data_IF_846832208449
#
_entry.id   IF_846832208449
#
_cell.length_a   1.000
_cell.length_b   1.000
_cell.length_c   1.000
_cell.angle_alpha   90.00
_cell.angle_beta   90.00
_cell.angle_gamma   90.00
#
_symmetry.space_group_name_H-M   'P 1'
#
loop_
_entity.id
_entity.type
_entity.pdbx_description
1 polymer ?
#
# COMPACT_ATOMS: atom_id res chain seq x y z
N UNK A 1 -5.31 -8.77 -16.15
CA UNK A 1 -3.88 -8.50 -16.47
C UNK A 1 -3.29 -7.26 -16.96
N UNK A 2 -3.95 -7.20 -17.95
CA UNK A 2 -3.84 -5.92 -18.95
C UNK A 2 -4.12 -4.96 -18.76
N UNK A 3 -5.08 -4.40 -17.57
CA UNK A 3 -5.17 -3.41 -17.02
C UNK A 3 -4.47 -3.13 -16.24
N UNK A 4 -3.95 -3.77 -15.33
CA UNK A 4 -2.66 -3.76 -14.13
C UNK A 4 -1.70 -3.20 -14.83
N UNK A 5 -1.05 -4.16 -16.41
CA UNK A 5 0.01 -3.16 -16.64
C UNK A 5 -0.39 -1.50 -17.48
N UNK A 6 -1.80 -1.14 -17.81
CA UNK A 6 -1.95 -0.19 -17.87
C UNK A 6 -1.84 0.82 -17.15
N UNK A 7 -2.44 0.52 -15.75
CA UNK A 7 -2.78 1.25 -14.90
C UNK A 7 -0.87 1.73 -14.38
N UNK A 8 -0.29 0.52 -14.17
CA UNK A 8 1.17 0.78 -14.58
C UNK A 8 1.87 2.08 -15.34
N UNK A 9 1.58 1.63 -16.60
CA UNK A 9 1.91 2.85 -17.67
C UNK A 9 1.81 3.77 -17.34
N UNK A 10 0.47 4.22 -17.24
CA UNK A 10 -0.58 5.13 -16.91
C UNK A 10 0.33 5.94 -15.47
N UNK A 11 0.69 5.46 -14.38
CA UNK A 11 1.50 6.20 -13.38
C UNK A 11 3.16 6.70 -14.25
N UNK A 12 3.83 5.81 -14.93
CA UNK A 12 4.39 6.22 -15.64
C UNK A 12 4.77 7.72 -16.72
N UNK A 13 3.26 7.93 -17.17
CA UNK A 13 3.40 8.75 -18.03
C UNK A 13 2.91 9.99 -17.41
N UNK A 14 2.27 10.15 -16.22
CA UNK A 14 2.02 10.81 -15.23
C UNK A 14 2.81 11.51 -14.58
N UNK A 15 3.68 11.08 -13.73
CA UNK A 15 4.73 11.08 -12.94
C UNK A 15 6.22 11.57 -13.63
N UNK A 16 6.37 10.75 -14.91
CA UNK A 16 7.75 10.77 -15.59
C UNK A 16 8.71 10.47 -14.86
N UNK A 17 8.45 9.55 -13.81
CA UNK A 17 9.81 9.25 -12.82
C UNK A 17 9.73 7.22 -13.16
N UNK A 18 8.84 6.63 -13.41
CA UNK A 18 8.96 5.44 -13.29
C UNK A 18 7.34 4.25 -13.34
N UNK A 19 7.42 3.76 -13.75
CA UNK A 19 6.45 2.48 -13.86
C UNK A 19 6.20 1.97 -12.64
N UNK A 20 5.03 1.64 -12.40
CA UNK A 20 4.21 1.41 -11.17
C UNK A 20 5.54 -0.17 -10.94
N UNK A 21 5.42 0.10 -9.68
CA UNK A 21 6.69 -1.28 -9.33
C UNK A 21 6.46 -2.15 -8.14
N UNK A 22 4.56 -1.86 -7.60
CA UNK A 22 4.60 -2.41 -6.59
C UNK A 22 2.70 -2.46 -6.74
N UNK A 23 1.98 -3.73 -6.43
CA UNK A 23 0.64 -3.91 -5.98
C UNK A 23 0.10 -3.97 -4.98
N UNK A 24 -0.57 -3.86 -4.63
CA UNK A 24 -1.28 -3.90 -3.25
C UNK A 24 -2.72 -4.95 -3.03
N UNK A 25 -2.89 -5.82 -2.82
CA UNK A 25 -4.53 -6.34 -3.09
C UNK A 25 -5.24 -7.30 -2.04
N UNK A 26 -6.26 -7.19 -1.98
CA UNK A 26 -7.57 -8.14 -1.03
C UNK A 26 -6.75 -9.85 -1.34
N UNK A 27 -6.44 -10.73 -0.55
CA UNK A 27 -6.61 -11.96 -0.50
C UNK A 27 -6.81 -12.89 -1.64
N UNK A 28 -8.28 -12.53 -1.93
CA UNK A 28 -9.23 -13.39 -3.25
C UNK A 28 -8.55 -12.65 -4.67
N UNK A 29 -8.25 -11.63 -5.08
CA UNK A 29 -7.55 -11.00 -5.90
C UNK A 29 -5.87 -11.49 -6.20
N UNK A 30 -5.30 -11.70 -4.96
CA UNK A 30 -4.17 -12.19 -4.93
C UNK A 30 -4.13 -14.25 -5.56
N UNK A 31 -5.09 -14.90 -5.13
CA UNK A 31 -5.56 -16.21 -5.33
C UNK A 31 -5.42 -16.17 -6.75
N UNK A 32 -6.90 -15.07 -7.23
CA UNK A 32 -6.88 -15.07 -8.94
C UNK A 32 -6.01 -14.97 -9.47
N UNK A 33 -5.16 -13.96 -9.26
CA UNK A 33 -3.72 -13.46 -9.99
C UNK A 33 -3.00 -14.91 -9.99
N UNK A 34 -2.56 -15.59 -9.13
CA UNK A 34 -2.17 -17.03 -8.54
C UNK A 34 -2.45 -17.61 -9.49
N UNK A 35 -3.57 -17.76 -9.56
CA UNK A 35 -4.49 -19.23 -10.72
C UNK A 35 -4.32 -19.09 -11.73
N UNK A 36 -4.14 -17.58 -12.22
CA UNK A 36 -3.73 -17.39 -13.64
C UNK A 36 -2.50 -17.57 -14.03
N UNK A 37 -1.82 -17.92 -12.88
CA UNK A 37 0.22 -18.45 -13.54
C UNK A 37 0.75 -17.34 -14.17
N UNK A 38 0.56 -15.89 -13.68
CA UNK A 38 0.68 -14.43 -13.77
C UNK A 38 1.69 -14.47 -12.44
N UNK A 39 1.87 -14.74 -11.17
CA UNK A 39 2.84 -14.44 -10.30
C UNK A 39 4.04 -15.25 -10.43
N UNK A 40 5.23 -14.79 -10.73
CA UNK A 40 6.23 -15.36 -10.29
C UNK A 40 6.40 -15.13 -8.25
N UNK A 41 6.26 -16.51 -8.10
CA UNK A 41 6.34 -16.63 -6.62
C UNK A 41 8.06 -16.52 -6.81
N UNK A 42 8.43 -15.74 -5.86
CA UNK A 42 9.46 -15.65 -5.93
C UNK A 42 10.55 -16.69 -5.30
N UNK A 43 11.56 -17.21 -5.14
CA UNK A 43 12.26 -18.59 -5.28
C UNK A 43 12.84 -18.71 -4.00
N UNK A 44 11.96 -18.39 -3.42
CA UNK A 44 12.21 -19.01 -1.33
C UNK A 44 12.12 -20.43 -1.45
N UNK A 45 12.16 -20.56 -2.76
CA UNK A 45 11.82 -22.35 -2.84
C UNK A 45 13.05 -22.89 -3.14
N UNK A 46 14.25 -22.27 -3.75
CA UNK A 46 15.63 -22.33 -4.25
C UNK A 46 16.59 -21.78 -3.79
N UNK A 47 16.09 -21.98 -2.72
CA UNK A 47 17.32 -21.50 -1.43
C UNK A 47 18.68 -20.29 -1.63
N UNK A 48 18.58 -19.77 -2.43
CA UNK A 48 19.59 -19.01 -2.89
C UNK A 48 19.31 -17.14 -2.48
N UNK A 49 18.91 -17.24 -1.49
CA UNK A 49 19.17 -15.58 -0.85
C UNK A 49 18.36 -14.41 -1.37
N UNK A 50 17.15 -15.39 -1.82
CA UNK A 50 15.66 -14.65 -1.86
C UNK A 50 14.82 -14.22 -0.90
N UNK A 51 13.86 -13.43 -0.71
CA UNK A 51 13.56 -13.43 0.51
C UNK A 51 12.18 -14.61 0.92
N UNK A 52 12.23 -14.98 1.72
CA UNK A 52 11.52 -16.22 2.13
C UNK A 52 10.14 -16.22 2.05
N UNK A 53 9.37 -16.87 1.52
CA UNK A 53 7.51 -16.84 0.90
C UNK A 53 7.47 -17.09 2.59
N UNK A 54 6.74 -15.62 2.80
CA UNK A 54 6.20 -15.50 4.60
C UNK A 54 7.27 -14.52 5.04
N UNK A 55 7.69 -13.52 4.72
CA UNK A 55 8.66 -12.51 4.81
C UNK A 55 7.24 -11.90 5.38
N UNK A 56 6.51 -11.01 5.97
CA UNK A 56 5.67 -10.50 6.85
C UNK A 56 6.35 -9.40 7.18
N UNK A 57 6.00 -7.97 6.61
CA UNK A 57 6.71 -6.59 6.84
C UNK A 57 6.23 -6.68 7.58
N UNK A 58 6.98 -5.46 9.03
CA UNK A 58 6.28 -4.76 9.79
C UNK A 58 5.25 -4.65 10.33
N UNK A 59 4.51 -4.44 9.19
CA UNK A 59 3.13 -3.66 9.14
C UNK A 59 2.05 -4.97 9.05
N UNK A 60 2.35 -6.26 8.70
CA UNK A 60 1.84 -7.34 8.33
C UNK A 60 1.11 -7.85 6.93
N UNK A 61 1.77 -6.76 5.88
CA UNK A 61 1.66 -7.11 4.60
C UNK A 61 2.20 -8.14 3.85
N UNK A 62 1.36 -9.62 3.50
CA UNK A 62 2.50 -10.09 3.16
C UNK A 62 3.07 -10.23 1.38
N UNK A 63 4.44 -10.62 1.55
CA UNK A 63 4.78 -10.32 -0.48
C UNK A 63 4.17 -11.69 -1.19
N UNK A 64 3.60 -11.93 -1.70
CA UNK A 64 3.32 -13.50 -2.07
C UNK A 64 4.21 -13.40 -3.57
N UNK A 65 4.32 -13.19 -3.99
CA UNK A 65 5.63 -13.06 -5.35
C UNK A 65 5.44 -11.54 -6.38
N UNK A 66 6.04 -11.84 -7.15
CA UNK A 66 6.47 -10.86 -8.43
C UNK A 66 5.85 -11.11 -9.46
N UNK A 67 4.81 -10.26 -10.25
CA UNK A 67 4.59 -10.23 -11.72
C UNK A 67 4.94 -9.62 -12.71
N UNK A 68 5.48 -10.52 -13.91
CA UNK A 68 6.66 -10.09 -14.74
C UNK A 68 8.06 -9.90 -14.30
N UNK A 69 8.67 -10.12 -13.30
CA UNK A 69 9.86 -10.02 -12.43
C UNK A 69 9.77 -8.84 -12.33
N UNK A 70 9.04 -7.67 -12.30
CA UNK A 70 9.15 -6.51 -11.78
C UNK A 70 8.37 -5.66 -10.60
N UNK A 71 7.12 -6.24 -10.45
CA UNK A 71 5.74 -5.54 -10.10
C UNK A 71 5.56 -6.39 -8.76
N UNK A 72 6.13 -6.16 -7.42
CA UNK A 72 5.86 -6.84 -6.00
C UNK A 72 4.52 -6.33 -5.69
N UNK A 73 3.92 -7.96 -5.65
CA UNK A 73 2.70 -8.30 -5.42
C UNK A 73 2.43 -8.78 -3.83
N UNK A 74 1.99 -7.19 -2.98
CA UNK A 74 1.60 -7.23 -1.29
C UNK A 74 -0.03 -7.73 -1.37
N UNK A 75 -0.31 -8.55 -0.40
CA UNK A 75 -1.46 -9.09 0.12
C UNK A 75 -1.78 -8.29 1.37
N UNK A 76 -2.75 -7.60 1.41
CA UNK A 76 -3.04 -6.59 2.42
C UNK A 76 -4.35 -7.52 3.23
N UNK A 77 -4.03 -8.58 4.11
CA UNK A 77 -5.10 -9.17 5.20
C UNK A 77 -6.29 -8.81 5.54
N UNK A 78 -6.33 -7.05 5.51
CA UNK A 78 -7.18 -6.52 6.40
C UNK A 78 -7.99 -5.96 5.30
N UNK A 79 -7.82 -5.94 4.38
CA UNK A 79 -8.68 -5.05 3.44
C UNK A 79 -10.07 -6.11 2.74
N UNK A 80 -10.39 -7.04 3.21
CA UNK A 80 -11.60 -7.96 2.56
C UNK A 80 -12.59 -8.28 3.50
N UNK A 81 -12.54 -8.13 4.41
CA UNK A 81 -12.94 -8.38 5.95
C UNK A 81 -14.76 -8.04 6.18
N UNK A 82 -14.66 -7.08 5.19
CA UNK A 82 -16.19 -6.16 5.80
C UNK A 82 -16.85 -5.71 4.68
N UNK A 83 -16.50 -5.95 3.27
CA UNK A 83 -17.62 -5.37 1.96
C UNK A 83 -17.03 -6.35 0.92
N UNK A 84 -18.18 -6.68 0.39
CA UNK A 84 -17.87 -7.22 -0.73
C UNK A 84 -17.02 -6.68 -2.27
N UNK A 85 -16.42 -5.77 -1.40
CA UNK A 85 -15.71 -4.71 -2.97
C UNK A 85 -13.92 -5.17 -2.50
N UNK A 86 -14.16 -6.22 -3.18
CA UNK A 86 -12.72 -6.51 -4.11
C UNK A 86 -11.92 -5.48 -4.47
N UNK A 87 -10.52 -5.29 -4.56
CA UNK A 87 -9.85 -4.05 -5.30
C UNK A 87 -8.31 -3.96 -5.30
N UNK A 88 -7.72 -4.04 -5.98
CA UNK A 88 -6.09 -3.61 -6.12
C UNK A 88 -5.42 -2.20 -6.10
N UNK A 89 -4.90 -2.42 -5.35
CA UNK A 89 -3.85 -0.67 -5.85
C UNK A 89 -2.22 -1.14 -6.37
N UNK A 90 -2.39 -0.32 -7.75
CA UNK A 90 -0.86 0.13 -8.46
C UNK A 90 -0.08 0.99 -7.48
N UNK A 91 0.69 0.94 -7.67
CA UNK A 91 1.80 2.07 -6.88
C UNK A 91 3.18 2.13 -7.48
N UNK A 92 4.06 3.33 -7.65
CA UNK A 92 5.23 3.57 -7.84
C UNK A 92 5.86 3.91 -6.26
N UNK A 93 6.85 3.38 -6.30
CA UNK A 93 8.04 4.18 -5.10
C UNK A 93 9.06 3.92 -5.77
N UNK A 94 10.12 5.45 -6.06
CA UNK A 94 11.43 5.58 -6.22
C UNK A 94 12.14 5.18 -5.19
N UNK A 95 13.62 5.16 -5.54
CA UNK A 95 14.36 4.92 -5.10
C UNK A 95 15.06 6.04 -3.78
N UNK A 96 13.94 7.29 -4.60
CA UNK A 96 14.54 9.13 -3.61
C UNK A 96 13.30 8.60 -2.26
N UNK A 97 13.90 9.04 -1.19
CA UNK A 97 12.57 9.82 0.04
C UNK A 97 11.62 10.16 -0.80
N UNK A 98 11.85 11.13 -1.69
CA UNK A 98 10.53 12.03 -1.70
C UNK A 98 10.13 11.80 -2.88
N UNK A 99 10.48 10.51 -3.63
CA UNK A 99 9.80 9.95 -4.87
C UNK A 99 8.76 8.93 -4.31
N UNK A 100 7.49 9.70 -3.68
CA UNK A 100 6.54 8.85 -3.39
C UNK A 100 5.36 9.74 -3.57
N UNK A 101 4.29 8.84 -3.40
CA UNK A 101 2.52 9.58 -3.54
C UNK A 101 2.25 9.69 -2.15
N UNK A 102 2.92 9.32 -1.48
CA UNK A 102 2.25 8.86 0.36
C UNK A 102 3.13 9.39 1.15
N UNK A 103 3.45 10.47 2.24
CA UNK A 103 4.34 10.67 3.30
C UNK A 103 3.79 10.26 4.89
N UNK A 104 4.46 9.19 5.70
CA UNK A 104 3.91 9.40 6.65
C UNK A 104 5.47 9.69 7.78
N UNK A 105 4.79 10.53 8.40
CA UNK A 105 6.07 11.11 9.03
C UNK A 105 5.37 11.27 10.94
N UNK A 106 6.10 10.27 11.60
CA UNK A 106 5.80 10.23 12.78
C UNK A 106 6.75 10.86 13.60
N UNK A 107 5.81 11.83 14.44
CA UNK A 107 6.85 13.04 14.99
C UNK A 107 7.19 12.43 16.52
N UNK A 108 6.27 11.77 17.14
CA UNK A 108 6.26 10.86 18.16
C UNK A 108 6.03 9.25 18.48
N UNK A 109 6.67 8.96 18.38
CA UNK A 109 6.07 7.72 18.66
C UNK A 109 5.41 7.17 19.85
N UNK A 110 4.57 5.43 19.69
CA UNK A 110 3.22 5.49 20.22
C UNK A 110 4.16 4.97 21.70
N UNK A 111 4.01 6.05 22.58
CA UNK A 111 4.36 6.24 24.30
C UNK A 111 3.22 5.34 25.02
N UNK A 112 3.66 4.54 25.79
CA UNK A 112 2.30 4.57 26.88
C UNK A 112 2.40 5.31 28.75
N UNK A 113 1.38 5.74 28.77
CA UNK A 113 1.70 6.80 29.99
C UNK A 113 0.90 5.88 30.84
N UNK A 114 1.53 5.65 32.42
CA UNK A 114 0.84 5.13 33.10
C UNK A 114 0.40 6.32 34.57
N UNK A 115 -0.94 6.31 35.34
CA UNK A 115 -0.84 7.00 35.90
C UNK A 115 -2.19 6.27 36.80
N UNK A 116 -1.86 6.82 38.36
CA UNK A 116 -3.16 6.67 39.25
C UNK A 116 -4.19 7.80 39.16
N UNK A 117 -5.27 7.05 39.30
CA UNK A 117 -6.52 9.11 39.39
C UNK A 117 -6.45 8.84 40.98
N UNK A 118 -6.59 10.28 40.97
CA UNK A 118 -6.69 11.19 42.33
C UNK A 118 -7.56 10.65 43.41
N UNK A 119 -9.08 9.83 42.75
CA UNK A 119 -10.02 9.88 43.51
C UNK A 119 -10.25 8.17 43.09
N UNK A 120 -9.90 7.52 42.54
CA UNK A 120 -10.34 6.03 42.71
C UNK A 120 -9.28 5.33 42.94
N UNK A 121 -7.94 5.81 43.32
CA UNK A 121 -6.59 5.42 43.27
C UNK A 121 -6.53 3.76 42.30
N UNK A 122 -7.29 3.67 41.24
CA UNK A 122 -7.23 2.71 39.86
C UNK A 122 -6.07 3.07 39.07
N UNK A 123 -5.19 1.87 38.66
CA UNK A 123 -4.30 2.42 37.39
C UNK A 123 -5.00 2.90 36.27
N UNK A 124 -4.33 4.07 35.85
CA UNK A 124 -5.17 4.51 34.49
C UNK A 124 -4.04 4.33 33.47
N UNK A 125 -4.00 3.78 31.88
CA UNK A 125 -2.89 3.51 31.20
C UNK A 125 -3.62 3.88 29.79
N UNK A 126 -2.72 5.20 29.29
CA UNK A 126 -3.08 5.42 28.13
C UNK A 126 -1.90 5.45 27.13
N UNK A 127 -2.47 5.44 25.58
CA UNK A 127 -1.65 5.23 24.79
C UNK A 127 -1.67 7.22 23.95
N UNK A 128 -0.48 7.37 23.98
CA UNK A 128 -0.71 8.96 22.93
C UNK A 128 0.75 8.31 22.13
N UNK A 129 -0.12 9.06 20.53
CA UNK A 129 1.20 9.49 19.28
C UNK A 129 0.96 10.65 18.95
N UNK A 130 2.09 10.74 17.86
CA UNK A 130 1.76 12.44 17.50
C UNK A 130 2.52 11.80 15.69
N UNK A 131 1.80 11.71 14.67
CA UNK A 131 1.99 11.26 12.99
C UNK A 131 1.48 12.61 12.27
N UNK A 132 1.91 12.70 11.03
CA UNK A 132 1.04 13.63 10.30
C UNK A 132 1.22 12.56 8.59
N UNK A 133 0.58 12.90 8.30
CA UNK A 133 0.33 12.01 6.72
C UNK A 133 0.00 13.15 5.96
N UNK A 134 1.01 12.89 4.72
CA UNK A 134 0.95 14.28 3.84
C UNK A 134 0.87 13.41 2.06
N UNK A 135 0.00 13.47 1.73
CA UNK A 135 -0.12 13.06 0.31
C UNK A 135 0.95 13.53 -0.66
N UNK A 136 1.22 13.63 -1.70
CA UNK A 136 1.99 14.71 -2.39
C UNK A 136 1.49 15.71 -2.73
N UNK A 137 2.43 16.65 -2.77
CA UNK A 137 1.58 18.45 -2.68
C UNK A 137 1.42 18.37 -4.41
N UNK A 138 2.13 18.00 -5.17
CA UNK A 138 1.68 18.03 -6.37
C UNK A 138 0.39 17.61 -7.42
N UNK A 139 -0.70 16.82 -6.57
CA UNK A 139 -1.86 16.57 -6.85
C UNK A 139 -2.38 17.64 -7.25
N UNK A 140 -2.60 17.72 -8.60
CA UNK A 140 -3.62 18.87 -9.30
C UNK A 140 -5.33 18.75 -8.93
N UNK A 141 -6.21 19.28 -8.75
CA UNK A 141 -6.85 19.26 -8.83
C UNK A 141 -7.80 19.85 -9.94
N UNK A 142 -8.89 19.25 -10.25
CA UNK A 142 -9.88 18.97 -11.56
C UNK A 142 -9.90 20.92 -12.50
N UNK A 143 -9.32 21.92 -11.30
CA UNK A 143 -9.30 23.22 -11.74
C UNK A 143 -7.88 23.56 -12.06
N UNK A 144 -6.88 22.89 -11.89
CA UNK A 144 -5.79 23.14 -12.20
C UNK A 144 -4.78 23.58 -11.00
N UNK A 145 -5.46 23.51 -9.53
CA UNK A 145 -4.88 24.34 -8.71
C UNK A 145 -4.06 23.15 -7.91
N UNK A 146 -2.71 23.22 -7.16
CA UNK A 146 -2.40 22.03 -6.24
C UNK A 146 -3.05 21.90 -5.22
N UNK A 147 -3.65 20.72 -4.36
CA UNK A 147 -4.33 20.43 -3.87
C UNK A 147 -3.29 19.32 -2.43
N UNK A 148 -3.06 20.06 -1.54
CA UNK A 148 -2.56 19.68 -0.57
C UNK A 148 -2.91 18.47 0.45
N UNK A 149 -4.44 18.82 0.62
CA UNK A 149 -5.43 17.89 1.53
C UNK A 149 -6.35 17.24 0.94
N UNK A 150 -6.00 17.08 -0.71
CA UNK A 150 -6.74 16.44 -1.71
C UNK A 150 -6.33 14.47 -1.52
N UNK A 151 -6.55 14.05 -0.04
CA UNK A 151 -6.98 12.41 -0.36
C UNK A 151 -8.29 12.03 -1.29
N UNK A 152 -8.77 12.86 -2.00
CA UNK A 152 -9.57 12.57 -2.47
C UNK A 152 -9.50 11.49 -3.94
N UNK A 153 -10.36 10.17 -3.48
CA UNK A 153 -9.64 8.78 -4.09
C UNK A 153 -9.58 9.39 -5.79
N UNK A 154 -8.74 8.34 -6.84
CA UNK A 154 -8.39 8.61 -8.05
C UNK A 154 -7.42 9.80 -8.37
N UNK A 155 -6.75 11.16 -7.62
CA UNK A 155 -5.96 11.91 -8.04
C UNK A 155 -4.68 11.65 -7.15
N UNK A 156 -4.17 10.99 -6.57
CA UNK A 156 -2.75 10.62 -6.48
C UNK A 156 -2.22 10.05 -7.88
N UNK A 157 -1.34 10.80 -8.53
CA UNK A 157 -0.88 10.50 -9.65
C UNK A 157 0.33 9.06 -10.05
N UNK A 158 0.62 8.65 -8.43
CA UNK A 158 1.56 8.03 -8.40
C UNK A 158 0.99 6.22 -7.43
N UNK A 159 -0.40 6.48 -7.39
CA UNK A 159 -1.11 5.27 -6.94
C UNK A 159 -2.79 5.31 -7.83
N UNK A 160 -2.79 4.19 -8.27
CA UNK A 160 -3.83 4.11 -8.87
C UNK A 160 -4.91 2.78 -7.68
N UNK A 161 -6.14 3.26 -7.53
CA UNK A 161 -7.16 2.28 -7.23
C UNK A 161 -8.18 1.77 -8.10
N UNK A 162 -8.53 0.53 -8.50
CA UNK A 162 -9.24 -0.41 -9.04
C UNK A 162 -10.08 -1.33 -8.47
N UNK A 163 -11.36 -1.08 -8.42
CA UNK A 163 -12.48 -1.70 -7.76
C UNK A 163 -12.30 -3.29 -8.93
N UNK A 164 -12.28 -4.17 -8.14
CA UNK A 164 -12.12 -5.52 -8.96
C UNK A 164 -14.03 -6.20 -8.84
N UNK A 165 -14.70 -6.66 -9.61
CA UNK A 165 -15.87 -7.04 -9.76
C UNK A 165 -15.99 -8.32 -10.75
N UNK A 166 -16.76 -9.15 -10.71
CA UNK A 166 -16.98 -10.70 -11.04
C UNK A 166 -16.07 -11.44 -10.75
N UNK A 167 -15.14 -11.34 -9.59
CA UNK A 167 -14.05 -12.54 -8.88
C UNK A 167 -14.55 -13.95 -9.34
N UNK A 168 -15.45 -14.25 -9.52
CA UNK A 168 -16.49 -15.97 -9.83
C UNK A 168 -16.38 -16.43 -11.13
#
# INVERSE_FOLDING_TARGET
MFQIERDANAIAQETRRGKGNFIITSADVASALAMSGTLDYSSGLTGAGGPSIGEVDDTGNLLVGTMNGRIKVYVDPYSANLSDSHYYVVGYKGTSAYDAGLFYCPYVPLQMVRSIGPDTFQPKIGFKTRYGMVANPFVVQSNGTPDAEALTAGRNQYYRRVKVENLM
#
